data_IF_433563021084
#
_entry.id   IF_433563021084
#
_cell.length_a   1.000
_cell.length_b   1.000
_cell.length_c   1.000
_cell.angle_alpha   90.00
_cell.angle_beta   90.00
_cell.angle_gamma   90.00
#
_symmetry.space_group_name_H-M   'P 1'
#
loop_
_entity.id
_entity.type
_entity.pdbx_description
1 polymer ?
#
# COMPACT_ATOMS: atom_id res chain seq x y z
N UNK A 1 21.99 14.34 4.52
CA UNK A 1 20.46 13.69 5.96
C UNK A 1 19.48 14.68 5.81
N UNK A 2 18.16 14.47 5.88
CA UNK A 2 17.11 14.89 5.44
C UNK A 2 16.62 15.24 6.93
N UNK A 3 15.61 16.74 7.26
CA UNK A 3 15.31 16.63 8.85
C UNK A 3 14.02 15.95 8.62
N UNK A 4 13.92 15.45 9.53
CA UNK A 4 12.49 14.65 9.94
C UNK A 4 11.13 15.38 9.69
N UNK A 5 10.20 14.78 8.73
CA UNK A 5 9.02 15.46 8.16
C UNK A 5 8.26 16.22 9.16
N UNK A 6 8.07 15.56 10.34
CA UNK A 6 7.79 16.03 11.53
C UNK A 6 7.96 17.70 12.36
N UNK A 7 8.88 18.11 11.65
CA UNK A 7 9.23 19.31 11.94
C UNK A 7 8.76 20.63 10.83
N UNK A 8 7.43 20.13 10.29
CA UNK A 8 7.14 20.71 8.85
C UNK A 8 8.10 21.82 7.86
N UNK A 9 9.07 21.75 8.28
CA UNK A 9 10.19 22.28 7.07
C UNK A 9 10.67 21.09 6.23
N UNK A 10 9.36 21.28 4.80
CA UNK A 10 10.61 20.32 3.79
C UNK A 10 11.86 20.56 3.20
N UNK A 11 12.64 19.79 3.08
CA UNK A 11 14.01 20.09 2.48
C UNK A 11 14.81 20.97 3.19
N UNK A 12 15.03 21.18 4.36
CA UNK A 12 15.78 21.69 5.13
C UNK A 12 16.91 20.39 5.80
N UNK A 13 18.46 21.06 5.35
CA UNK A 13 19.48 19.85 5.68
C UNK A 13 20.16 20.49 6.63
N UNK A 14 19.62 20.26 7.78
CA UNK A 14 20.55 20.93 9.22
C UNK A 14 21.51 20.37 9.62
N UNK A 15 22.35 19.49 8.93
CA UNK A 15 23.40 18.95 9.69
C UNK A 15 23.86 17.61 10.18
N UNK A 16 23.02 17.55 10.96
CA UNK A 16 23.05 16.62 11.83
C UNK A 16 21.87 15.96 12.14
N UNK A 17 22.22 14.53 12.39
CA UNK A 17 21.11 13.90 12.45
C UNK A 17 20.64 13.58 14.25
N UNK A 18 18.95 13.78 14.42
CA UNK A 18 18.44 13.50 14.96
C UNK A 18 18.30 11.71 15.06
N UNK A 19 18.39 11.52 15.86
CA UNK A 19 18.39 9.86 16.72
C UNK A 19 16.89 9.38 16.29
N UNK A 20 16.66 8.89 15.60
CA UNK A 20 15.14 8.56 15.24
C UNK A 20 14.87 7.00 16.28
N UNK A 21 13.74 7.71 17.18
CA UNK A 21 13.55 6.56 18.15
C UNK A 21 11.89 5.94 17.94
N UNK A 22 12.63 4.79 17.72
CA UNK A 22 10.40 3.96 17.86
C UNK A 22 10.50 3.20 19.11
N UNK A 23 9.24 4.05 19.91
CA UNK A 23 8.89 3.44 21.20
C UNK A 23 8.21 2.29 20.46
N UNK A 24 8.35 1.37 21.50
CA UNK A 24 7.48 -0.30 21.24
C UNK A 24 5.89 -0.01 21.25
N UNK A 25 5.49 -0.50 20.24
CA UNK A 25 3.96 -0.35 20.01
C UNK A 25 2.80 -0.40 21.58
N UNK A 26 2.08 0.33 21.87
CA UNK A 26 1.00 0.53 22.65
C UNK A 26 0.40 -0.44 22.98
N UNK A 27 0.07 -0.90 21.51
CA UNK A 27 -1.36 -1.79 21.46
C UNK A 27 -1.39 -2.01 20.20
N UNK A 28 -1.42 -3.12 19.12
CA UNK A 28 -1.73 -3.84 18.13
C UNK A 28 -3.03 -2.68 17.32
N UNK A 29 -3.11 -2.59 15.85
CA UNK A 29 -3.98 -1.22 15.07
C UNK A 29 -5.46 -2.14 15.09
N UNK A 30 -6.11 -1.18 15.27
CA UNK A 30 -7.53 -1.72 15.51
C UNK A 30 -8.49 -1.68 14.38
N UNK A 31 -9.53 -2.37 13.50
CA UNK A 31 -10.61 -1.36 12.68
C UNK A 31 -10.86 -0.06 13.29
N UNK A 32 -10.82 0.70 12.53
CA UNK A 32 -11.63 2.20 12.82
C UNK A 32 -10.29 3.23 13.29
N UNK A 33 -9.34 2.72 13.42
CA UNK A 33 -8.09 3.34 13.87
C UNK A 33 -7.65 4.10 12.77
N UNK A 34 -6.89 5.69 12.85
CA UNK A 34 -6.28 6.49 11.97
C UNK A 34 -4.91 6.26 12.17
N UNK A 35 -3.87 5.63 10.64
CA UNK A 35 -2.99 4.88 10.84
C UNK A 35 -2.00 5.67 10.21
N UNK A 36 -1.12 6.09 10.54
CA UNK A 36 0.68 7.06 10.37
C UNK A 36 1.22 5.73 9.39
N UNK A 37 1.74 5.29 8.75
CA UNK A 37 2.29 4.50 7.97
C UNK A 37 3.16 4.91 6.79
N UNK A 38 4.75 4.28 6.76
CA UNK A 38 4.91 4.08 5.36
C UNK A 38 4.18 3.84 4.10
N UNK A 39 4.09 4.64 2.92
CA UNK A 39 3.88 4.09 1.55
C UNK A 39 4.10 2.68 1.66
N UNK A 40 3.55 1.57 1.19
CA UNK A 40 4.38 0.02 0.78
C UNK A 40 4.93 0.49 -0.85
N UNK A 41 4.97 1.69 -1.81
CA UNK A 41 5.51 1.92 -3.34
C UNK A 41 6.26 2.36 -2.89
N UNK A 42 6.82 3.70 -1.94
CA UNK A 42 7.11 4.55 -1.42
C UNK A 42 7.93 4.60 -0.16
N UNK A 43 8.87 4.06 0.59
CA UNK A 43 9.65 4.02 1.86
C UNK A 43 9.75 5.20 2.44
N UNK A 44 9.66 6.29 1.60
CA UNK A 44 10.04 7.92 2.31
C UNK A 44 8.82 8.63 1.85
N UNK A 45 8.04 8.06 1.34
CA UNK A 45 6.32 8.79 2.02
C UNK A 45 5.47 7.89 2.84
N UNK A 46 4.83 9.41 3.51
CA UNK A 46 3.89 8.65 4.61
C UNK A 46 2.75 9.19 4.35
N UNK A 47 1.86 7.92 4.85
CA UNK A 47 0.33 8.07 4.49
C UNK A 47 -0.46 7.96 5.53
N UNK A 48 -2.05 8.76 5.53
CA UNK A 48 -2.35 8.39 6.74
C UNK A 48 -3.66 7.98 6.30
N UNK A 49 -4.28 6.71 6.98
CA UNK A 49 -5.37 6.58 6.26
C UNK A 49 -6.04 5.73 7.16
N UNK A 50 -7.40 5.32 7.31
CA UNK A 50 -7.84 4.78 8.40
C UNK A 50 -7.71 3.05 7.99
N UNK A 51 -7.52 2.52 9.57
CA UNK A 51 -7.38 1.04 9.18
C UNK A 51 -9.35 0.54 8.82
N UNK A 52 -9.70 -0.35 8.14
CA UNK A 52 -10.80 -0.52 7.93
C UNK A 52 -10.87 -2.04 7.78
N UNK A 53 -10.02 -2.70 7.39
CA UNK A 53 -9.77 -4.22 7.96
C UNK A 53 -8.42 -4.87 8.44
N UNK A 54 -8.79 -5.77 9.65
CA UNK A 54 -7.49 -6.35 10.17
C UNK A 54 -7.04 -8.04 9.74
N UNK A 55 -5.63 -8.35 10.27
CA UNK A 55 -5.41 -9.34 9.65
C UNK A 55 -6.69 -10.74 10.12
N UNK A 56 -6.47 -11.35 8.73
CA UNK A 56 -7.35 -12.76 8.91
C UNK A 56 -9.04 -11.86 8.51
N UNK A 57 -9.03 -10.82 8.31
CA UNK A 57 -10.45 -10.45 7.87
C UNK A 57 -10.72 -10.18 6.31
N UNK A 58 -11.53 -10.55 5.28
CA UNK A 58 -12.19 -10.61 4.69
C UNK A 58 -12.58 -9.71 3.91
N UNK A 59 -12.82 -8.61 3.00
CA UNK A 59 -12.96 -7.16 2.75
C UNK A 59 -13.90 -7.69 1.10
N UNK A 60 -14.70 -6.61 0.84
CA UNK A 60 -15.48 -5.99 -0.31
C UNK A 60 -16.32 -4.50 -0.18
N UNK A 61 -16.04 -4.15 -1.59
CA UNK A 61 -16.40 -3.13 -1.65
C UNK A 61 -17.66 -3.15 -2.99
N UNK A 62 -19.19 -3.25 -1.93
CA UNK A 62 -20.24 -3.01 -3.31
C UNK A 62 -20.81 -2.01 -3.10
N UNK A 63 -20.38 -1.09 -4.30
CA UNK A 63 -21.83 -0.29 -4.75
C UNK A 63 -21.53 0.99 -3.83
N UNK A 64 -20.22 1.05 -3.22
CA UNK A 64 -19.38 2.10 -2.16
C UNK A 64 -19.53 1.47 -0.83
N UNK A 65 -20.48 0.48 -0.78
CA UNK A 65 -20.51 0.31 0.76
C UNK A 65 -19.60 -0.97 1.05
N UNK A 66 -18.89 -0.57 2.10
CA UNK A 66 -17.73 -1.93 2.48
C UNK A 66 -19.12 -2.95 3.71
N UNK A 67 -17.93 -3.91 3.24
CA UNK A 67 -18.51 -5.15 4.21
C UNK A 67 -17.12 -5.71 4.49
N UNK A 68 -17.03 -5.64 5.47
CA UNK A 68 -15.75 -6.92 6.47
C UNK A 68 -16.17 -8.52 6.84
N UNK A 69 -15.73 -9.15 6.43
CA UNK A 69 -16.13 -10.77 6.87
C UNK A 69 -17.99 -10.78 7.13
N UNK A 70 -18.62 -9.94 5.81
CA UNK A 70 -19.94 -10.09 5.21
C UNK A 70 -20.74 -9.18 6.01
N UNK A 71 -20.01 -8.04 7.33
CA UNK A 71 -21.20 -7.45 7.81
C UNK A 71 -20.95 -6.24 6.99
N UNK A 72 -21.76 -5.22 6.76
CA UNK A 72 -21.63 -4.04 6.86
C UNK A 72 -20.92 -3.00 7.79
N UNK A 73 -19.79 -2.19 7.51
CA UNK A 73 -19.60 -1.70 8.34
C UNK A 73 -20.27 -0.34 7.78
N UNK A 74 -20.55 0.74 8.93
CA UNK A 74 -21.02 2.17 8.60
C UNK A 74 -20.09 3.03 8.38
N UNK A 75 -20.16 3.79 7.68
CA UNK A 75 -19.13 4.99 7.18
C UNK A 75 -18.94 5.65 8.72
N UNK A 76 -17.44 6.04 8.55
CA UNK A 76 -17.32 6.73 10.11
C UNK A 76 -17.73 8.58 10.06
N UNK A 77 -18.12 9.08 10.97
CA UNK A 77 -18.88 10.36 10.70
C UNK A 77 -18.35 11.36 10.16
N UNK A 78 -16.70 11.07 9.75
CA UNK A 78 -15.85 12.12 8.83
C UNK A 78 -15.87 11.54 7.18
N UNK A 79 -16.24 9.95 6.86
CA UNK A 79 -16.37 9.80 5.88
C UNK A 79 -17.71 10.67 5.01
N UNK A 80 -17.12 9.74 3.55
CA UNK A 80 -17.31 11.00 2.60
C UNK A 80 -17.45 10.36 1.48
N UNK A 81 -18.64 10.74 0.39
CA UNK A 81 -18.66 10.14 -0.53
C UNK A 81 -19.03 11.67 -1.56
N UNK A 82 -18.32 11.57 -2.77
CA UNK A 82 -18.52 12.43 -3.66
C UNK A 82 -19.01 13.06 -5.04
N UNK A 83 -18.96 11.22 -5.45
CA UNK A 83 -19.75 11.15 -7.13
C UNK A 83 -20.43 10.25 -6.74
N UNK A 84 -21.56 9.61 -7.66
CA UNK A 84 -22.15 8.65 -7.78
C UNK A 84 -21.39 7.32 -7.81
N UNK A 85 -21.86 6.23 -7.62
CA UNK A 85 -21.25 4.96 -7.69
C UNK A 85 -20.78 4.24 -9.10
N UNK A 86 -19.58 4.17 -9.30
CA UNK A 86 -19.37 3.50 -10.78
C UNK A 86 -19.74 2.13 -10.78
N UNK A 87 -20.65 1.82 -12.33
CA UNK A 87 -21.07 0.39 -12.46
C UNK A 87 -19.92 -0.27 -12.60
N UNK A 88 -20.83 -1.77 -11.70
CA UNK A 88 -19.83 -2.78 -11.74
C UNK A 88 -19.34 -3.46 -12.87
N UNK A 89 -19.75 -2.83 -14.55
CA UNK A 89 -19.04 -3.62 -15.29
C UNK A 89 -17.49 -2.47 -15.98
N UNK A 90 -17.98 -1.58 -15.37
CA UNK A 90 -16.85 -0.70 -15.64
C UNK A 90 -15.32 -0.80 -15.17
N UNK A 91 -14.39 -1.52 -15.90
CA UNK A 91 -12.88 -1.55 -15.55
C UNK A 91 -12.39 -0.50 -14.89
N UNK A 92 -11.48 -0.34 -13.85
CA UNK A 92 -10.41 0.72 -13.63
C UNK A 92 -9.20 0.06 -13.34
N UNK A 93 -7.88 0.42 -14.41
CA UNK A 93 -6.88 -0.71 -14.44
C UNK A 93 -6.10 -0.34 -13.12
N UNK A 94 -6.29 0.92 -12.74
CA UNK A 94 -5.35 0.74 -11.65
C UNK A 94 -5.56 0.95 -9.78
N UNK A 95 -6.45 -0.75 -10.36
CA UNK A 95 -7.06 -0.94 -8.85
C UNK A 95 -6.31 -2.08 -8.57
N UNK A 96 -6.14 -2.48 -7.70
CA UNK A 96 -5.19 -3.36 -6.87
C UNK A 96 -6.01 -5.25 -7.06
N UNK A 97 -5.52 -5.84 -7.73
CA UNK A 97 -6.12 -7.06 -8.40
C UNK A 97 -7.19 -6.54 -9.35
N UNK A 98 -6.91 -5.85 -9.96
CA UNK A 98 -7.77 -4.94 -11.52
C UNK A 98 -7.86 -6.53 -12.43
N UNK A 99 -6.98 -7.44 -12.68
CA UNK A 99 -7.07 -7.50 -13.99
C UNK A 99 -7.83 -9.46 -13.94
N UNK A 100 -8.46 -9.26 -12.82
CA UNK A 100 -9.37 -11.02 -12.52
C UNK A 100 -10.83 -10.72 -12.92
N UNK A 101 -11.46 -9.28 -12.33
CA UNK A 101 -12.77 -9.35 -12.85
C UNK A 101 -12.87 -7.91 -13.16
N UNK A 102 -14.17 -7.27 -13.21
CA UNK A 102 -14.66 -6.39 -13.75
C UNK A 102 -14.61 -5.33 -12.31
N UNK A 103 -14.05 -4.50 -11.55
CA UNK A 103 -13.51 -4.67 -10.26
C UNK A 103 -13.04 -3.02 -10.79
N UNK A 104 -13.46 -2.08 -10.07
CA UNK A 104 -12.86 -0.56 -9.96
C UNK A 104 -13.26 -0.31 -8.41
N UNK A 105 -13.04 1.52 -7.90
CA UNK A 105 -12.70 1.64 -6.27
C UNK A 105 -13.85 1.35 -5.97
N UNK A 106 -15.26 1.33 -6.42
CA UNK A 106 -16.46 1.16 -5.78
C UNK A 106 -16.91 -0.20 -5.70
N UNK A 107 -16.94 -1.22 -6.83
CA UNK A 107 -16.75 -2.83 -6.55
C UNK A 107 -15.66 -3.45 -6.44
N UNK A 108 -15.20 -4.07 -5.72
CA UNK A 108 -13.71 -4.57 -5.11
C UNK A 108 -14.06 -5.98 -4.46
N UNK A 109 -12.99 -6.68 -4.42
CA UNK A 109 -13.36 -7.67 -3.57
C UNK A 109 -14.12 -9.21 -3.98
N UNK A 110 -14.09 -10.33 -3.00
CA UNK A 110 -13.49 -10.43 -1.86
C UNK A 110 -12.17 -10.52 -1.50
N UNK A 111 -11.59 -9.20 -0.91
CA UNK A 111 -10.25 -9.58 -0.69
C UNK A 111 -9.33 -10.03 0.43
N UNK A 112 -9.12 -11.18 1.01
CA UNK A 112 -8.63 -11.69 2.32
C UNK A 112 -7.61 -10.77 2.42
N UNK A 113 -7.44 -10.46 4.32
CA UNK A 113 -5.88 -9.56 4.57
C UNK A 113 -5.18 -10.40 5.23
N UNK A 114 -3.85 -10.96 5.09
CA UNK A 114 -3.07 -11.64 5.47
C UNK A 114 -2.91 -11.70 6.66
N UNK A 115 -2.62 -12.42 7.84
CA UNK A 115 -1.91 -12.57 8.87
C UNK A 115 -0.71 -13.02 9.17
N UNK A 116 0.13 -13.11 9.68
CA UNK A 116 0.94 -13.72 10.58
C UNK A 116 0.57 -15.27 10.70
N UNK A 117 1.98 -16.23 9.89
CA UNK A 117 0.98 -17.29 10.29
C UNK A 117 0.48 -18.45 8.82
N UNK A 118 -0.08 -17.27 8.14
CA UNK A 118 -0.90 -17.83 7.14
C UNK A 118 -0.09 -18.71 5.89
N UNK A 119 -0.49 -19.59 5.46
CA UNK A 119 0.53 -20.51 4.34
C UNK A 119 -0.27 -20.71 3.39
N UNK A 120 0.53 -19.86 2.24
CA UNK A 120 -0.22 -20.05 0.85
C UNK A 120 0.43 -20.89 -0.35
N UNK A 121 -0.63 -22.09 -0.64
CA UNK A 121 0.46 -22.82 -1.22
C UNK A 121 1.15 -22.42 -2.85
N UNK A 122 2.26 -22.60 -3.37
CA UNK A 122 2.61 -22.39 -4.86
C UNK A 122 2.57 -23.54 -5.61
N UNK A 123 1.81 -22.66 -6.54
CA UNK A 123 1.26 -23.99 -7.82
C UNK A 123 1.61 -22.78 -8.90
N UNK A 124 1.10 -23.72 -9.98
CA UNK A 124 0.79 -22.96 -11.53
C UNK A 124 -0.21 -21.75 -11.23
N UNK A 125 -0.98 -22.24 -10.45
CA UNK A 125 -2.51 -21.21 -10.60
C UNK A 125 -2.29 -20.36 -9.13
N UNK A 126 -1.16 -20.07 -8.66
CA UNK A 126 -1.02 -19.09 -7.94
C UNK A 126 -1.41 -17.73 -8.37
N UNK A 127 -2.21 -16.98 -7.64
CA UNK A 127 -2.51 -15.15 -7.76
C UNK A 127 -0.90 -14.50 -7.41
N UNK A 128 -0.30 -14.58 -8.58
CA UNK A 128 0.92 -13.90 -7.82
C UNK A 128 0.67 -12.42 -7.63
N UNK A 129 -0.28 -12.03 -8.27
CA UNK A 129 -0.82 -10.48 -8.32
C UNK A 129 -0.91 -9.88 -6.73
N UNK A 130 -1.82 -11.24 -5.93
CA UNK A 130 -1.75 -11.35 -4.93
C UNK A 130 -0.75 -11.60 -3.91
N UNK A 131 0.08 -12.43 -3.85
CA UNK A 131 1.05 -12.95 -3.04
C UNK A 131 2.81 -12.20 -3.27
N UNK A 132 2.78 -11.81 -4.40
CA UNK A 132 4.26 -11.38 -4.91
C UNK A 132 4.33 -9.68 -4.31
N UNK A 133 3.45 -9.03 -3.80
CA UNK A 133 3.92 -7.71 -3.15
C UNK A 133 3.94 -8.28 -1.55
N UNK A 134 3.23 -9.68 -1.00
CA UNK A 134 3.19 -9.75 0.02
C UNK A 134 4.93 -10.05 0.28
N UNK A 135 5.35 -10.91 -0.48
CA UNK A 135 6.54 -12.05 -0.28
C UNK A 135 7.54 -10.65 -0.24
N UNK A 136 7.91 -9.63 -1.28
CA UNK A 136 8.47 -8.51 -1.41
C UNK A 136 8.34 -7.39 -0.18
N UNK A 137 7.47 -6.99 0.25
CA UNK A 137 6.84 -6.32 1.71
C UNK A 137 7.87 -7.11 2.90
N UNK A 138 7.90 -8.24 2.80
CA UNK A 138 9.10 -9.30 3.72
C UNK A 138 10.29 -9.41 3.77
N UNK A 139 10.60 -8.62 2.47
CA UNK A 139 12.09 -8.27 2.32
C UNK A 139 12.70 -9.62 1.00
N UNK A 140 12.14 -10.32 0.74
CA UNK A 140 12.35 -11.34 -0.41
C UNK A 140 12.17 -10.31 -1.64
N UNK A 141 13.15 -10.80 -2.74
CA UNK A 141 13.32 -10.63 -3.71
C UNK A 141 12.74 -11.19 -4.71
N UNK A 142 12.86 -11.05 -5.96
CA UNK A 142 11.65 -11.27 -6.98
C UNK A 142 11.63 -11.27 -8.56
N UNK A 143 12.49 -11.91 -9.02
CA UNK A 143 12.97 -11.76 -10.84
C UNK A 143 12.20 -13.04 -11.65
N UNK A 144 12.17 -12.10 -12.80
CA UNK A 144 11.40 -12.93 -13.96
C UNK A 144 12.63 -13.10 -14.82
N UNK A 145 13.54 -14.38 -15.00
CA UNK A 145 14.60 -14.44 -16.18
C UNK A 145 13.88 -16.12 -16.75
N UNK A 146 14.31 -15.02 -18.03
CA UNK A 146 13.96 -16.22 -18.85
C UNK A 146 15.07 -16.08 -19.67
N UNK A 147 15.78 -17.11 -20.51
CA UNK A 147 16.96 -17.24 -21.17
C UNK A 147 17.53 -15.72 -22.33
N UNK A 148 16.42 -15.18 -22.51
CA UNK A 148 16.61 -13.81 -23.33
C UNK A 148 16.52 -12.68 -22.33
N UNK A 149 15.99 -12.41 -21.31
CA UNK A 149 15.46 -11.05 -20.67
C UNK A 149 15.55 -11.54 -18.95
N UNK A 150 15.98 -10.88 -18.34
CA UNK A 150 15.86 -10.60 -16.97
C UNK A 150 15.31 -9.75 -16.53
N UNK A 151 14.25 -9.49 -15.50
CA UNK A 151 13.75 -8.36 -15.18
C UNK A 151 13.51 -8.58 -13.41
N UNK A 152 14.00 -7.70 -12.62
CA UNK A 152 13.59 -7.37 -11.45
C UNK A 152 12.45 -6.99 -11.06
N UNK A 153 11.48 -7.53 -9.83
CA UNK A 153 10.46 -7.32 -9.21
C UNK A 153 10.62 -5.70 -8.27
N UNK A 154 9.96 -4.85 -8.31
CA UNK A 154 10.22 -3.86 -7.61
C UNK A 154 8.62 -3.05 -7.08
N UNK A 155 9.46 -2.74 -5.32
CA UNK A 155 7.54 -2.38 -4.51
C UNK A 155 7.31 -0.40 -5.08
N UNK A 156 8.81 -0.26 -5.46
CA UNK A 156 9.17 1.42 -5.72
C UNK A 156 8.25 1.43 -6.75
N UNK A 157 7.18 2.70 -6.61
CA UNK A 157 6.29 3.24 -8.33
C UNK A 157 7.58 4.02 -8.96
N UNK A 158 7.72 3.87 -9.71
CA UNK A 158 8.42 4.47 -10.76
C UNK A 158 8.43 5.96 -10.79
N UNK A 159 7.03 6.65 -10.80
CA UNK A 159 6.56 7.68 -11.44
C UNK A 159 6.28 8.69 -10.16
N UNK A 160 6.02 8.13 -8.98
CA UNK A 160 6.20 8.71 -7.53
C UNK A 160 7.73 9.09 -7.47
N UNK A 161 8.62 8.30 -7.45
CA UNK A 161 10.05 7.98 -7.13
C UNK A 161 10.19 9.03 -8.01
N UNK A 162 10.07 9.30 -9.90
CA UNK A 162 10.65 10.58 -10.51
C UNK A 162 10.15 11.75 -10.07
N UNK A 163 8.62 12.13 -9.48
CA UNK A 163 8.13 13.25 -9.38
C UNK A 163 8.67 13.73 -8.32
N UNK A 164 9.25 13.07 -7.06
CA UNK A 164 10.09 13.48 -5.94
C UNK A 164 11.61 13.78 -6.02
N UNK A 165 12.16 12.89 -7.23
CA UNK A 165 14.13 13.45 -7.24
C UNK A 165 13.96 14.11 -8.73
N UNK A 166 13.51 14.53 -9.49
CA UNK A 166 13.94 14.31 -11.34
C UNK A 166 13.73 13.48 -11.60
N UNK A 167 14.06 12.86 -13.05
CA UNK A 167 14.05 11.78 -13.96
C UNK A 167 15.39 11.32 -13.90
N UNK A 168 16.91 11.69 -13.89
CA UNK A 168 18.19 11.68 -13.81
C UNK A 168 19.01 10.66 -12.55
N UNK A 169 18.72 11.49 -11.80
CA UNK A 169 19.45 10.89 -10.57
C UNK A 169 18.86 9.28 -10.23
N UNK A 170 17.49 9.49 -10.29
CA UNK A 170 16.36 8.54 -9.63
C UNK A 170 16.64 7.10 -10.83
N UNK A 171 16.75 7.18 -12.20
CA UNK A 171 17.25 5.81 -12.24
C UNK A 171 18.16 5.59 -12.14
N UNK A 172 19.71 5.81 -12.10
CA UNK A 172 20.89 5.57 -11.64
C UNK A 172 20.75 4.78 -10.07
N UNK A 173 20.18 5.34 -9.35
CA UNK A 173 20.28 5.14 -7.87
C UNK A 173 19.02 3.87 -7.66
N UNK A 174 18.08 4.09 -8.19
CA UNK A 174 17.03 2.78 -8.36
C UNK A 174 16.74 1.49 -9.42
N UNK A 175 17.30 2.35 -10.57
CA UNK A 175 16.99 1.06 -11.57
C UNK A 175 18.40 0.79 -12.20
N UNK A 176 19.36 0.32 -11.39
CA UNK A 176 20.75 0.43 -12.07
C UNK A 176 20.98 -0.47 -13.11
N UNK A 177 19.85 -1.44 -13.86
CA UNK A 177 19.57 -2.32 -15.06
C UNK A 177 19.15 -2.00 -15.96
N UNK A 178 18.75 -0.41 -16.26
CA UNK A 178 18.29 0.37 -17.00
C UNK A 178 16.34 0.27 -17.86
N UNK A 179 16.05 0.06 -16.53
CA UNK A 179 14.18 0.34 -16.73
C UNK A 179 13.02 -0.62 -17.23
N UNK A 180 13.98 -2.05 -17.33
CA UNK A 180 13.28 -3.39 -17.55
C UNK A 180 12.83 -3.86 -15.81
N UNK A 181 12.27 -2.97 -15.10
CA UNK A 181 11.95 -3.62 -14.10
C UNK A 181 10.20 -3.60 -13.67
N UNK A 182 9.76 -4.55 -13.52
CA UNK A 182 8.41 -4.66 -13.57
C UNK A 182 8.06 -4.55 -11.94
N UNK A 183 6.82 -3.66 -11.68
CA UNK A 183 5.76 -3.80 -10.48
C UNK A 183 5.16 -4.88 -10.08
N UNK A 184 5.13 -5.18 -9.21
CA UNK A 184 3.84 -6.62 -8.69
C UNK A 184 2.57 -5.65 -9.11
N UNK A 185 2.11 -4.81 -9.38
CA UNK A 185 0.96 -3.87 -9.54
C UNK A 185 1.21 -3.66 -11.40
N UNK A 186 2.21 -4.41 -11.61
CA UNK A 186 1.80 -4.43 -13.46
C UNK A 186 1.31 -5.11 -14.06
N UNK A 187 0.40 -5.06 -15.45
CA UNK A 187 0.24 -6.11 -15.86
C UNK A 187 0.71 -6.97 -16.80
N UNK A 188 1.92 -7.01 -16.21
CA UNK A 188 2.69 -7.70 -17.16
C UNK A 188 2.98 -9.47 -16.61
N UNK A 189 2.76 -9.08 -15.61
CA UNK A 189 2.93 -10.68 -14.60
C UNK A 189 1.21 -11.45 -15.67
N UNK A 190 1.73 -12.37 -16.34
CA UNK A 190 0.60 -13.44 -16.92
C UNK A 190 1.23 -15.01 -16.37
N UNK A 191 -0.12 -15.76 -16.34
CA UNK A 191 0.17 -17.19 -15.84
C UNK A 191 1.17 -17.86 -16.11
N UNK A 192 1.58 -17.27 -17.31
CA UNK A 192 2.58 -18.42 -18.44
C UNK A 192 4.05 -18.17 -17.44
N UNK A 193 4.19 -16.63 -16.79
CA UNK A 193 5.76 -16.30 -16.29
C UNK A 193 6.15 -17.09 -15.00
N UNK A 194 5.09 -17.75 -14.16
CA UNK A 194 5.34 -18.55 -13.41
C UNK A 194 6.64 -19.67 -13.59
N UNK A 195 6.76 -20.23 -14.87
CA UNK A 195 7.97 -20.97 -15.05
C UNK A 195 9.03 -19.64 -14.92
N UNK A 196 9.68 -18.76 -14.59
CA UNK A 196 11.04 -17.86 -14.99
C UNK A 196 10.48 -16.94 -13.84
N UNK A 197 9.47 -17.25 -12.99
CA UNK A 197 9.50 -16.37 -11.69
C UNK A 197 10.65 -16.86 -10.69
N UNK A 198 11.60 -16.05 -10.39
CA UNK A 198 12.81 -16.72 -9.20
C UNK A 198 12.22 -15.86 -7.68
N UNK A 199 12.32 -16.68 -6.97
CA UNK A 199 12.42 -15.64 -5.62
C UNK A 199 13.30 -15.99 -5.00
N UNK A 200 14.22 -15.23 -4.30
CA UNK A 200 15.92 -15.22 -3.78
C UNK A 200 16.71 -16.08 -4.34
N UNK A 201 16.37 -16.17 -5.72
CA UNK A 201 16.97 -16.66 -6.86
C UNK A 201 16.72 -18.23 -7.05
N UNK A 202 15.97 -18.45 -6.00
CA UNK A 202 15.32 -19.98 -6.47
C UNK A 202 13.95 -20.18 -6.97
N UNK A 203 14.11 -20.98 -8.68
CA UNK A 203 12.76 -20.97 -9.00
C UNK A 203 11.28 -21.08 -8.20
N UNK A 204 10.33 -20.15 -8.51
CA UNK A 204 9.05 -20.53 -7.53
C UNK A 204 8.32 -21.82 -7.97
N UNK A 205 8.54 -22.62 -8.84
CA UNK A 205 8.40 -24.19 -8.96
C UNK A 205 8.60 -25.09 -8.32
N UNK A 206 9.69 -24.25 -7.71
CA UNK A 206 10.40 -25.28 -6.62
C UNK A 206 9.96 -24.97 -5.00
N UNK A 207 9.42 -24.01 -4.53
CA UNK A 207 8.68 -23.43 -3.54
C UNK A 207 6.93 -24.35 -3.73
N UNK A 208 7.10 -25.00 -2.01
CA UNK A 208 5.60 -25.79 -2.13
C UNK A 208 5.05 -24.81 -1.34
N UNK A 209 4.96 -23.89 -0.68
CA UNK A 209 3.99 -22.86 0.24
C UNK A 209 5.23 -21.34 0.42
N UNK A 210 4.31 -20.70 0.68
CA UNK A 210 4.85 -19.48 1.46
C UNK A 210 4.19 -19.12 2.59
N UNK A 211 4.98 -19.01 4.01
CA UNK A 211 4.17 -18.41 4.89
C UNK A 211 4.61 -17.41 5.45
N UNK A 212 3.57 -16.39 5.76
CA UNK A 212 3.31 -15.18 5.36
C UNK A 212 3.97 -14.93 7.47
N UNK A 213 4.63 -13.76 7.47
CA UNK A 213 6.20 -13.76 8.79
C UNK A 213 5.35 -12.32 9.24
N UNK A 214 4.56 -11.54 8.78
CA UNK A 214 3.86 -10.30 9.70
C UNK A 214 2.65 -10.32 9.69
N UNK A 215 1.61 -9.29 9.94
CA UNK A 215 0.10 -8.73 9.96
C UNK A 215 0.42 -7.90 8.80
N UNK A 216 -1.03 -7.99 8.29
CA UNK A 216 -1.28 -6.97 7.29
C UNK A 216 -2.46 -6.04 7.20
N UNK A 217 -2.78 -5.10 7.22
CA UNK A 217 -3.90 -4.25 7.33
C UNK A 217 -4.46 -3.81 6.06
N UNK A 218 -5.82 -2.93 5.95
CA UNK A 218 -6.45 -2.58 4.54
C UNK A 218 -6.77 -1.47 5.25
N UNK A 219 -6.09 -0.02 4.69
CA UNK A 219 -6.08 1.43 5.04
C UNK A 219 -7.31 2.06 3.85
N UNK A 220 -8.28 2.93 4.40
CA UNK A 220 -8.83 3.22 3.31
C UNK A 220 -9.03 4.79 3.86
N UNK A 221 -9.14 6.08 2.75
CA UNK A 221 -9.46 7.18 3.25
C UNK A 221 -11.15 7.59 3.33
N UNK A 222 -11.21 8.34 4.15
CA UNK A 222 -12.16 9.06 4.55
C UNK A 222 -13.25 9.40 3.49
N UNK A 223 -12.43 10.09 3.22
CA UNK A 223 -12.63 10.69 1.38
C UNK A 223 -12.70 9.60 0.65
N UNK A 224 -13.87 8.70 0.69
CA UNK A 224 -13.70 8.06 -0.30
C UNK A 224 -13.37 7.73 -2.04
N UNK A 225 -14.02 9.12 -2.70
CA UNK A 225 -13.87 9.06 -3.74
C UNK A 225 -12.45 9.87 -4.30
N UNK A 226 -11.82 10.75 -3.16
CA UNK A 226 -10.57 10.89 -3.74
C UNK A 226 -9.58 10.58 -2.56
N UNK A 227 -9.66 9.50 -2.72
CA UNK A 227 -8.13 8.78 -2.20
C UNK A 227 -7.55 7.71 -2.95
N UNK A 228 -6.22 8.38 -2.71
CA UNK A 228 -5.20 7.20 -3.11
C UNK A 228 -4.88 6.21 -1.96
N UNK A 229 -5.41 4.66 -1.29
CA UNK A 229 -5.38 3.92 -0.77
C UNK A 229 -5.52 2.74 -0.82
N UNK A 230 -5.65 1.70 -0.18
CA UNK A 230 -5.81 0.36 -0.29
C UNK A 230 -5.86 -0.70 -1.45
N UNK A 231 -7.08 0.37 -2.09
CA UNK A 231 -7.96 -0.36 -2.94
C UNK A 231 -6.86 -0.20 -4.29
N UNK A 232 -5.88 1.00 -4.52
CA UNK A 232 -5.09 0.96 -5.13
C UNK A 232 -4.19 0.48 -5.36
N UNK A 233 -2.95 0.34 -3.36
CA UNK A 233 -1.72 -0.30 -3.96
C UNK A 233 -1.98 -1.32 -3.06
N UNK A 234 -2.87 -1.74 -2.23
CA UNK A 234 -2.48 -3.30 -1.96
C UNK A 234 -2.83 -3.03 -0.61
N UNK A 235 -2.13 -4.00 0.24
CA UNK A 235 -1.94 -4.29 1.85
C UNK A 235 -1.03 -3.30 2.44
N UNK A 236 -0.81 -2.78 3.99
CA UNK A 236 0.10 -2.12 4.55
C UNK A 236 0.27 -3.28 5.78
N UNK A 237 1.55 -3.73 5.66
CA UNK A 237 2.42 -4.28 6.39
C UNK A 237 2.59 -3.39 7.39
N UNK A 238 2.91 -4.49 8.88
CA UNK A 238 2.92 -3.99 10.17
C UNK A 238 4.01 -3.23 10.44
N UNK A 239 4.85 -3.83 9.89
CA UNK A 239 6.30 -2.95 10.25
C UNK A 239 6.49 -1.47 9.43
N UNK A 240 5.48 -1.39 8.72
CA UNK A 240 5.50 -0.09 7.70
C UNK A 240 4.80 0.84 8.68
N UNK A 241 3.71 0.53 9.41
CA UNK A 241 3.10 1.14 10.48
C UNK A 241 3.97 2.05 11.27
N UNK A 242 3.30 3.19 11.62
CA UNK A 242 4.51 4.25 12.29
C UNK A 242 3.70 4.36 13.65
N UNK A 243 2.36 4.77 13.38
CA UNK A 243 1.81 4.97 14.80
C UNK A 243 -0.30 5.28 14.38
N UNK A 244 -0.63 6.23 16.27
CA UNK A 244 -2.26 6.59 15.28
C UNK A 244 -2.09 7.94 15.46
N UNK A 245 -3.15 8.48 14.16
CA UNK A 245 -3.14 9.37 14.53
C UNK A 245 -4.00 10.24 15.60
N UNK A 246 -3.74 10.73 16.60
CA UNK A 246 -4.72 10.85 17.78
C UNK A 246 -4.88 11.78 17.45
N UNK A 247 -4.65 13.40 17.38
CA UNK A 247 -5.20 14.37 17.40
C UNK A 247 -4.82 14.97 16.23
N UNK A 248 -5.10 16.36 15.84
CA UNK A 248 -4.91 17.23 14.80
C UNK A 248 -3.50 18.64 15.54
N UNK A 249 -2.34 18.89 15.53
CA UNK A 249 -1.91 19.46 16.53
C UNK A 249 -1.86 21.09 15.47
N UNK A 250 -1.96 20.83 13.59
CA UNK A 250 -2.22 22.15 12.85
C UNK A 250 -3.06 21.97 11.66
N UNK A 251 -3.84 22.74 11.28
CA UNK A 251 -4.78 22.98 10.28
C UNK A 251 -4.47 24.41 8.99
N UNK A 252 -4.00 23.84 8.22
CA UNK A 252 -4.28 25.38 7.18
C UNK A 252 -5.06 25.05 6.19
N UNK A 253 -5.71 26.11 5.79
CA UNK A 253 -6.77 26.21 4.44
C UNK A 253 -5.50 26.42 3.27
N UNK A 254 -5.37 25.57 2.55
CA UNK A 254 -4.35 25.89 1.47
C UNK A 254 -4.96 26.75 0.56
N UNK A 255 -6.09 27.32 -0.20
CA UNK A 255 -6.53 28.18 -0.95
C UNK A 255 -6.73 29.47 -0.16
N UNK A 256 -6.40 29.82 0.90
CA UNK A 256 -6.61 30.89 1.94
C UNK A 256 -5.68 31.51 2.87
N UNK A 257 -4.48 30.20 2.20
CA UNK A 257 -3.07 30.36 3.38
C UNK A 257 -3.45 30.31 5.17
N UNK A 258 -4.80 30.63 5.89
CA UNK A 258 -5.25 30.89 6.76
C UNK A 258 -5.06 29.75 7.62
N UNK A 259 -4.31 29.57 9.22
CA UNK A 259 -4.86 28.44 10.40
C UNK A 259 -6.53 27.90 10.17
N UNK A 260 -7.16 26.56 10.41
CA UNK A 260 -8.11 26.42 10.50
C UNK A 260 -7.98 26.55 12.09
N UNK A 261 -8.39 27.00 13.01
CA UNK A 261 -8.12 27.03 14.21
C UNK A 261 -8.98 26.40 14.96
N UNK A 262 -10.51 26.37 14.23
CA UNK A 262 -11.26 25.08 15.47
C UNK A 262 -11.02 23.71 14.63
N UNK A 263 -9.48 22.97 14.01
CA UNK A 263 -9.25 21.92 14.19
C UNK A 263 -8.01 21.79 14.62
N UNK A 264 -7.54 23.09 15.43
CA UNK A 264 -6.40 22.71 16.17
C UNK A 264 -6.77 22.13 17.06
N UNK A 265 -6.10 20.42 17.96
CA UNK A 265 -6.05 20.30 19.39
C UNK A 265 -7.20 19.23 19.10
N UNK A 266 -8.00 19.27 17.57
CA UNK A 266 -9.05 18.26 17.54
C UNK A 266 -8.73 16.58 17.91
N UNK A 267 -9.15 15.82 18.22
CA UNK A 267 -8.88 14.61 18.37
C UNK A 267 -9.41 13.66 16.99
N UNK A 268 -8.48 12.98 16.11
CA UNK A 268 -9.16 12.34 15.30
C UNK A 268 -9.52 10.90 15.78
N UNK A 269 -10.85 10.59 15.59
CA UNK A 269 -11.37 9.60 15.91
C UNK A 269 -12.33 9.40 14.55
#
# INVERSE_FOLDING_TARGET
MRTPDWLGIPYTDIGFSIPYYKFPAFRIPQVGDVLIFKYPRDKYVKYVKRCVAGPGDTLEVLDKKLYVNREEVVMWENGKYLTPSMQKQFKQPDIFLSSETNINRDNLGPIYVPKKGDVFPIHEKTNWRYLLPIIMMEGHTATLDNDEVSYEFTLQDPNEVFRRKGKESVYKEYFPHGGNLLTPWSKSIQDDHFKFLMIDGKPADQLNEYVVTQDYYWAMGDNRDDSLDSRYWGFVPENGILGEALFAYFSLDLDTWTPRWSRIGTNIK
#
